data_IF_684283717447
#
_entry.id   IF_684283717447
#
_cell.length_a   1.000
_cell.length_b   1.000
_cell.length_c   1.000
_cell.angle_alpha   90.00
_cell.angle_beta   90.00
_cell.angle_gamma   90.00
#
_symmetry.space_group_name_H-M   'P 1'
#
loop_
_entity.id
_entity.type
_entity.pdbx_description
1 polymer ?
#
# COMPACT_ATOMS: atom_id res chain seq x y z
N UNK A 1 6.58 -18.01 13.98
CA UNK A 1 5.54 -17.74 12.38
C UNK A 1 4.56 -17.34 12.50
N UNK A 2 3.64 -16.26 12.19
CA UNK A 2 2.58 -15.63 12.77
C UNK A 2 1.69 -16.83 11.67
N UNK A 3 0.73 -17.38 12.15
CA UNK A 3 -0.56 -18.20 11.55
C UNK A 3 -1.33 -17.19 10.08
N UNK A 4 -1.02 -15.98 10.49
CA UNK A 4 -1.72 -14.49 9.34
C UNK A 4 -3.13 -14.79 9.67
N UNK A 5 -3.78 -13.66 9.37
CA UNK A 5 -5.06 -12.97 9.06
C UNK A 5 -6.14 -13.73 8.22
N UNK A 6 -6.97 -14.74 8.38
CA UNK A 6 -7.54 -14.48 6.66
C UNK A 6 -7.43 -13.50 5.71
N UNK A 7 -8.09 -12.37 6.30
CA UNK A 7 -8.10 -11.30 5.50
C UNK A 7 -7.14 -9.72 5.59
N UNK A 8 -6.10 -9.58 4.79
CA UNK A 8 -5.38 -8.59 5.31
C UNK A 8 -5.56 -7.35 3.91
N UNK A 9 -5.86 -6.43 4.88
CA UNK A 9 -5.86 -5.01 3.93
C UNK A 9 -4.52 -4.06 3.57
N UNK A 10 -4.21 -3.34 2.97
CA UNK A 10 -3.36 -2.70 3.11
C UNK A 10 -2.96 -1.57 1.72
N UNK A 11 -2.15 -0.88 1.70
CA UNK A 11 -1.88 0.45 1.00
C UNK A 11 -0.33 0.20 0.76
N UNK A 12 -0.05 0.87 -0.21
CA UNK A 12 1.46 1.38 0.08
C UNK A 12 1.72 2.70 0.78
N UNK A 13 3.13 2.78 0.97
CA UNK A 13 3.86 3.83 2.44
C UNK A 13 2.99 4.99 2.35
N UNK A 14 3.26 5.79 0.91
CA UNK A 14 2.17 6.69 1.04
C UNK A 14 0.56 7.46 1.32
N UNK A 15 0.38 6.26 1.03
CA UNK A 15 -0.91 6.15 1.86
C UNK A 15 -0.80 5.38 3.14
N UNK A 16 0.07 4.95 3.62
CA UNK A 16 0.18 4.89 5.10
C UNK A 16 0.61 5.45 6.26
N UNK A 17 0.63 6.70 6.05
CA UNK A 17 1.29 7.90 6.45
C UNK A 17 0.34 9.16 6.84
N UNK A 18 0.69 10.07 8.00
CA UNK A 18 0.17 11.35 8.14
C UNK A 18 0.64 12.50 7.58
N UNK A 19 1.89 12.22 7.14
CA UNK A 19 2.62 13.39 6.48
C UNK A 19 2.74 14.33 7.34
N UNK A 20 2.83 13.76 8.71
CA UNK A 20 2.98 14.73 10.01
C UNK A 20 2.02 15.60 10.63
N UNK A 21 0.80 15.32 9.53
CA UNK A 21 -0.32 17.09 9.69
C UNK A 21 -0.15 18.07 8.53
N UNK A 22 1.37 17.95 7.87
CA UNK A 22 1.38 18.98 6.83
C UNK A 22 0.91 18.55 5.04
N UNK A 23 -0.20 18.82 5.06
CA UNK A 23 -0.61 18.45 3.49
C UNK A 23 0.96 18.52 2.25
N UNK A 24 1.40 19.39 2.46
CA UNK A 24 2.78 19.99 0.82
C UNK A 24 3.32 18.51 0.87
N UNK A 25 3.40 17.80 2.33
CA UNK A 25 4.41 16.58 1.78
C UNK A 25 3.92 15.78 0.81
N UNK A 26 2.44 15.52 1.09
CA UNK A 26 1.53 14.66 0.04
C UNK A 26 2.25 14.93 -1.17
N UNK A 27 2.84 16.26 -1.76
CA UNK A 27 2.96 17.09 -2.99
C UNK A 27 4.04 16.09 -3.24
N UNK A 28 5.07 16.21 -2.37
CA UNK A 28 6.70 15.61 -2.41
C UNK A 28 6.73 14.04 -3.02
N UNK A 29 5.30 13.61 -2.18
CA UNK A 29 5.63 12.02 -2.87
C UNK A 29 5.18 11.74 -4.28
N UNK A 30 4.50 12.64 -4.92
CA UNK A 30 4.31 12.93 -6.23
C UNK A 30 5.67 13.00 -6.95
N UNK A 31 6.66 13.80 -6.47
CA UNK A 31 7.42 14.00 -7.24
C UNK A 31 8.62 12.69 -7.49
N UNK A 32 9.62 12.84 -8.59
CA UNK A 32 10.40 12.27 -8.43
C UNK A 32 11.33 11.44 -7.52
N UNK A 33 11.17 10.15 -7.96
CA UNK A 33 12.04 9.28 -6.86
C UNK A 33 13.37 9.36 -6.57
N UNK A 34 13.98 10.32 -7.48
CA UNK A 34 15.73 10.19 -7.44
C UNK A 34 15.76 11.74 -7.06
N UNK A 35 14.87 12.79 -6.34
CA UNK A 35 15.28 14.10 -5.97
C UNK A 35 15.67 13.94 -4.52
N UNK A 36 15.01 12.95 -3.59
CA UNK A 36 15.77 12.54 -2.68
C UNK A 36 15.75 11.32 -1.74
N UNK A 37 17.03 11.12 -1.13
CA UNK A 37 17.07 9.87 -0.89
C UNK A 37 16.15 8.98 0.14
N UNK A 38 15.72 8.09 -0.15
CA UNK A 38 14.84 6.92 0.15
C UNK A 38 14.34 7.07 1.94
N UNK A 39 15.72 6.85 2.61
CA UNK A 39 15.65 6.85 3.47
C UNK A 39 15.20 8.39 4.52
N UNK A 40 15.50 9.15 3.45
CA UNK A 40 15.36 11.07 4.08
C UNK A 40 13.74 11.23 3.95
N UNK A 41 12.96 10.94 2.46
CA UNK A 41 11.53 10.82 2.43
C UNK A 41 11.11 9.72 3.25
N UNK A 42 11.27 8.92 3.92
CA UNK A 42 10.69 7.94 4.54
C UNK A 42 10.34 8.52 6.01
N UNK A 43 11.27 9.05 6.60
CA UNK A 43 11.88 9.21 7.67
C UNK A 43 11.35 11.64 8.12
N UNK A 44 11.07 11.74 6.60
CA UNK A 44 11.01 13.39 6.74
C UNK A 44 9.75 13.64 6.87
N UNK A 45 9.31 13.13 5.27
CA UNK A 45 8.10 13.44 4.75
C UNK A 45 6.72 12.90 4.65
N UNK A 46 7.57 11.17 4.60
CA UNK A 46 6.40 10.04 4.58
C UNK A 46 6.42 9.22 6.15
N UNK A 47 6.69 9.58 7.58
CA UNK A 47 6.53 8.88 8.59
C UNK A 47 5.67 7.67 8.49
N UNK A 48 5.99 6.38 8.70
CA UNK A 48 5.31 5.20 9.12
C UNK A 48 3.75 5.67 10.12
N UNK A 49 2.75 5.30 9.49
CA UNK A 49 1.87 5.56 10.88
C UNK A 49 1.92 4.74 12.07
N UNK A 50 1.63 4.75 13.50
CA UNK A 50 2.19 3.88 14.49
C UNK A 50 1.46 2.85 13.78
N UNK A 51 2.00 1.73 14.47
CA UNK A 51 2.35 -0.13 14.01
C UNK A 51 2.51 -0.57 14.94
N UNK A 52 1.78 -1.62 14.97
CA UNK A 52 2.43 -2.83 16.06
C UNK A 52 3.46 -4.01 15.40
N UNK A 53 4.67 -3.41 16.35
CA UNK A 53 5.48 -4.18 15.59
C UNK A 53 5.75 -5.86 15.82
N UNK A 54 4.73 -6.35 16.18
CA UNK A 54 4.19 -8.00 16.52
C UNK A 54 3.37 -8.33 15.21
N UNK A 55 2.66 -7.80 14.82
CA UNK A 55 1.64 -7.80 14.07
C UNK A 55 1.21 -7.36 12.55
N UNK A 56 1.78 -6.23 12.61
CA UNK A 56 2.00 -5.71 11.60
C UNK A 56 0.81 -4.43 11.72
N UNK A 57 -0.57 -4.29 12.73
CA UNK A 57 -1.33 -3.61 12.52
C UNK A 57 -1.41 -2.14 12.66
N UNK A 58 -1.63 -1.23 11.90
CA UNK A 58 -2.10 0.06 12.20
C UNK A 58 -2.54 0.71 12.92
N UNK A 59 -2.79 1.26 13.61
CA UNK A 59 -3.61 1.87 14.25
C UNK A 59 -4.51 3.27 13.79
N UNK A 60 -3.77 3.71 12.55
CA UNK A 60 -4.28 4.91 12.15
C UNK A 60 -4.30 4.33 10.48
N UNK A 61 -5.30 4.14 9.42
CA UNK A 61 -5.19 4.02 8.34
C UNK A 61 -6.24 4.73 7.29
N UNK A 62 -5.95 4.76 6.29
CA UNK A 62 -6.46 5.51 5.39
C UNK A 62 -8.29 5.12 4.83
N UNK A 63 -9.00 6.20 4.72
CA UNK A 63 -10.85 6.32 5.49
C UNK A 63 -11.35 5.43 4.17
N UNK A 64 -10.77 4.81 2.66
CA UNK A 64 -11.21 3.58 2.56
C UNK A 64 -10.89 2.45 2.65
N UNK A 65 -9.55 2.29 3.16
CA UNK A 65 -9.58 0.65 3.84
C UNK A 65 -10.79 0.85 5.37
N UNK A 66 -10.73 1.87 6.02
CA UNK A 66 -11.19 1.78 7.36
C UNK A 66 -12.88 1.33 7.27
N UNK A 67 -13.23 2.02 5.74
CA UNK A 67 -14.81 1.62 5.19
C UNK A 67 -14.98 0.21 4.65
N UNK A 68 -13.61 -0.29 3.92
CA UNK A 68 -13.72 -1.79 3.65
C UNK A 68 -13.69 -2.51 4.86
N UNK A 69 -12.96 -2.70 5.45
CA UNK A 69 -12.90 -3.61 6.70
C UNK A 69 -14.47 -3.39 7.72
N UNK A 70 -15.04 -1.97 7.84
CA UNK A 70 -16.42 -1.83 8.47
C UNK A 70 -17.28 -2.60 7.63
N UNK A 71 -17.11 -2.96 6.58
CA UNK A 71 -18.09 -3.63 5.59
C UNK A 71 -17.98 -4.98 6.07
N UNK A 72 -16.50 -5.16 5.75
CA UNK A 72 -16.34 -6.82 6.16
C UNK A 72 -16.37 -7.32 7.57
N UNK A 73 -16.34 -6.50 8.85
CA UNK A 73 -16.90 -6.54 10.21
C UNK A 73 -18.11 -7.18 9.79
N UNK A 74 -19.26 -6.97 8.86
CA UNK A 74 -20.40 -7.23 9.01
C UNK A 74 -20.94 -9.22 8.57
N UNK A 75 -19.95 -9.85 8.26
CA UNK A 75 -19.75 -11.00 7.74
C UNK A 75 -18.68 -12.20 8.12
N UNK A 76 -17.38 -10.88 8.82
CA UNK A 76 -16.54 -11.93 9.74
C UNK A 76 -16.11 -11.24 10.77
N UNK A 77 -15.08 -12.14 11.67
CA UNK A 77 -15.16 -11.90 12.60
C UNK A 77 -14.14 -10.35 12.76
N UNK A 78 -13.75 -10.02 14.07
CA UNK A 78 -12.59 -8.83 14.40
C UNK A 78 -10.92 -9.28 13.51
N UNK A 79 -11.22 -10.50 14.74
CA UNK A 79 -9.79 -11.46 14.96
C UNK A 79 -9.64 -12.22 13.57
N UNK A 80 -10.68 -12.54 12.48
CA UNK A 80 -9.90 -12.71 10.84
C UNK A 80 -9.62 -11.41 9.91
N UNK A 81 -9.76 -10.15 10.38
CA UNK A 81 -8.75 -8.99 9.60
C UNK A 81 -8.15 -8.33 10.18
N UNK A 82 -7.78 -7.61 9.06
CA UNK A 82 -6.31 -6.56 9.36
C UNK A 82 -5.92 -5.67 8.74
N UNK A 83 -6.12 -4.42 9.32
CA UNK A 83 -5.19 -3.72 8.40
C UNK A 83 -3.73 -3.83 8.75
N UNK A 84 -2.37 -3.93 7.88
CA UNK A 84 -1.18 -4.02 7.90
C UNK A 84 -0.46 -3.04 7.12
N UNK A 85 0.56 -2.67 7.87
CA UNK A 85 1.55 -1.70 7.17
C UNK A 85 2.42 -2.44 6.17
N UNK A 86 2.68 -1.84 4.82
CA UNK A 86 3.01 -2.47 3.60
C UNK A 86 4.45 -3.11 4.29
N UNK A 87 5.27 -2.37 5.12
CA UNK A 87 6.38 -2.81 5.25
C UNK A 87 6.43 -4.11 6.37
N UNK A 88 5.13 -4.52 7.01
CA UNK A 88 4.99 -5.40 7.80
C UNK A 88 3.89 -6.70 7.67
N UNK A 89 4.00 -6.35 6.38
CA UNK A 89 3.09 -7.93 5.53
C UNK A 89 3.46 -9.01 6.06
N UNK A 90 4.81 -9.50 6.06
CA UNK A 90 4.69 -10.98 6.61
C UNK A 90 4.57 -11.22 8.26
N UNK A 91 4.50 -10.51 8.69
CA UNK A 91 3.78 -10.48 10.45
C UNK A 91 2.02 -10.64 10.06
N UNK A 92 1.91 -9.95 9.10
CA UNK A 92 -0.27 -10.50 9.05
C UNK A 92 -0.32 -11.55 8.36
N UNK A 93 0.64 -12.01 7.05
CA UNK A 93 0.25 -12.80 6.53
C UNK A 93 0.91 -13.88 6.56
N UNK A 94 -0.34 -15.08 6.73
CA UNK A 94 0.51 -16.71 6.52
C UNK A 94 -0.52 -17.87 6.04
N UNK A 95 -0.38 -18.84 6.34
CA UNK A 95 -1.05 -20.07 6.00
C UNK A 95 -2.47 -19.98 5.78
N UNK A 96 -3.00 -19.12 6.74
CA UNK A 96 -4.29 -18.81 6.92
C UNK A 96 -5.41 -17.95 6.07
N UNK A 97 -4.11 -16.94 5.13
CA UNK A 97 -4.73 -15.90 4.47
C UNK A 97 -5.28 -16.11 3.52
N UNK A 98 -6.28 -15.81 3.03
CA UNK A 98 -6.84 -15.95 2.06
C UNK A 98 -7.23 -14.98 1.30
N UNK A 99 -7.46 -13.60 1.60
CA UNK A 99 -7.51 -12.83 1.17
C UNK A 99 -6.49 -12.12 1.50
N UNK A 100 -5.46 -10.89 0.34
CA UNK A 100 -4.91 -9.70 0.58
C UNK A 100 -5.57 -8.51 -0.37
N UNK A 101 -6.40 -7.23 0.34
CA UNK A 101 -6.96 -6.52 -0.13
C UNK A 101 -5.79 -4.87 -0.48
N UNK A 102 -5.23 -4.41 -1.40
CA UNK A 102 -4.95 -3.76 -1.64
C UNK A 102 -5.43 -1.97 -2.16
N UNK A 103 -5.81 -1.39 -1.12
CA UNK A 103 -5.81 -0.27 -1.83
C UNK A 103 -5.39 0.67 -2.34
N UNK A 104 -5.72 1.44 -3.60
CA UNK A 104 -4.56 2.24 -4.37
C UNK A 104 -5.86 3.55 -4.37
N UNK A 105 -4.34 4.82 -5.07
CA UNK A 105 -4.53 5.84 -5.50
C UNK A 105 -4.16 6.43 -6.47
N UNK A 106 -2.88 6.00 -6.49
CA UNK A 106 -2.32 6.60 -7.59
C UNK A 106 -0.71 5.53 -8.21
N UNK A 107 -1.54 4.51 -8.10
CA UNK A 107 -0.15 2.95 -8.24
C UNK A 107 0.39 3.34 -9.28
N UNK A 108 0.13 3.98 -10.53
CA UNK A 108 1.50 4.01 -11.62
C UNK A 108 2.10 5.50 -11.89
N UNK A 109 1.71 6.46 -10.76
CA UNK A 109 1.93 7.89 -10.82
C UNK A 109 1.28 8.94 -12.32
N UNK A 110 -0.04 8.18 -12.43
CA UNK A 110 -0.71 8.60 -13.63
C UNK A 110 -1.99 9.51 -13.41
N UNK A 111 -1.93 10.29 -11.94
CA UNK A 111 -2.39 11.09 -11.43
C UNK A 111 -2.05 12.84 -12.13
N UNK A 112 -3.27 13.40 -12.46
CA UNK A 112 -2.72 14.97 -12.45
C UNK A 112 -1.42 15.64 -11.83
N UNK A 113 -1.27 15.19 -10.48
CA UNK A 113 -0.57 16.07 -9.67
C UNK A 113 0.81 15.19 -10.28
N UNK A 114 1.15 13.93 -9.99
CA UNK A 114 2.22 13.15 -10.06
C UNK A 114 2.25 13.37 -11.69
N UNK A 115 2.03 13.36 -12.42
CA UNK A 115 2.05 13.36 -14.46
C UNK A 115 3.10 14.84 -14.18
N UNK A 116 2.86 15.73 -13.49
CA UNK A 116 3.24 17.43 -13.71
C UNK A 116 4.19 17.62 -12.78
N UNK A 117 4.30 16.77 -11.53
CA UNK A 117 5.69 16.98 -11.20
C UNK A 117 6.68 16.52 -10.88
N UNK A 118 6.16 14.92 -11.81
CA UNK A 118 7.52 13.73 -12.39
C UNK A 118 7.15 13.32 -13.46
N UNK A 119 7.15 14.32 -14.46
CA UNK A 119 6.95 14.41 -16.16
C UNK A 119 7.88 13.18 -16.27
N UNK A 120 7.71 11.83 -17.18
CA UNK A 120 8.42 10.60 -17.61
C UNK A 120 9.82 10.25 -16.64
N UNK A 121 9.16 10.38 -15.03
CA UNK A 121 10.38 10.09 -14.23
C UNK A 121 9.29 8.97 -13.03
N UNK A 122 9.39 8.29 -12.77
CA UNK A 122 9.24 7.26 -11.56
C UNK A 122 9.00 8.22 -10.16
N UNK A 123 7.53 8.89 -9.90
CA UNK A 123 7.48 8.96 -8.68
C UNK A 123 7.96 8.16 -7.33
N UNK A 124 7.88 8.71 -6.06
CA UNK A 124 7.58 8.37 -4.88
C UNK A 124 6.41 7.10 -4.87
N UNK A 125 5.00 7.32 -5.16
CA UNK A 125 3.94 7.11 -4.78
C UNK A 125 4.33 5.96 -5.37
N UNK A 126 4.22 5.53 -6.69
CA UNK A 126 4.61 4.50 -7.70
C UNK A 126 5.76 3.61 -7.45
N UNK A 127 6.92 4.51 -6.91
CA UNK A 127 7.94 3.70 -6.18
C UNK A 127 7.62 2.88 -5.13
N UNK A 128 6.78 3.25 -3.82
CA UNK A 128 6.36 2.70 -3.04
C UNK A 128 5.32 1.92 -2.98
N UNK A 129 4.36 2.19 -4.46
CA UNK A 129 3.41 0.53 -4.16
C UNK A 129 4.63 -0.38 -5.42
N UNK A 130 5.12 0.17 -6.15
CA UNK A 130 6.06 -1.23 -6.82
C UNK A 130 6.40 -1.89 -5.56
N UNK A 131 7.31 -1.32 -4.82
CA UNK A 131 7.86 -2.13 -3.64
C UNK A 131 7.33 -2.64 -2.91
N UNK A 132 5.74 -2.60 -2.74
CA UNK A 132 5.13 -3.18 -1.76
C UNK A 132 4.37 -4.29 -2.62
N UNK A 133 4.30 -3.97 -4.01
CA UNK A 133 3.94 -5.21 -4.91
C UNK A 133 4.81 -6.41 -4.64
N UNK A 134 5.92 -6.38 -5.02
CA UNK A 134 6.80 -6.94 -4.86
C UNK A 134 7.14 -8.11 -3.66
N UNK A 135 6.68 -7.44 -2.51
CA UNK A 135 6.50 -7.96 -1.18
C UNK A 135 5.09 -8.88 -1.04
N UNK A 136 4.24 -8.20 -1.87
CA UNK A 136 3.04 -9.29 -2.07
C UNK A 136 3.64 -10.33 -2.55
N UNK A 137 3.81 -10.25 -3.89
CA UNK A 137 4.04 -11.40 -5.10
C UNK A 137 4.71 -12.53 -4.07
N UNK A 138 5.82 -12.51 -3.19
CA UNK A 138 6.75 -13.42 -3.42
C UNK A 138 6.13 -14.22 -1.66
N UNK A 139 5.42 -13.26 -0.99
CA UNK A 139 4.66 -13.99 -0.36
C UNK A 139 2.98 -14.42 -0.59
N UNK A 140 2.59 -14.69 -1.58
CA UNK A 140 1.54 -14.64 -2.74
C UNK A 140 2.34 -16.16 -3.03
N UNK A 141 3.01 -16.26 -3.85
CA UNK A 141 3.90 -17.45 -4.24
C UNK A 141 4.32 -18.71 -2.74
N UNK A 142 4.27 -18.01 -1.65
CA UNK A 142 4.86 -18.92 -0.55
C UNK A 142 2.67 -19.73 0.17
N UNK A 143 2.36 -18.58 0.30
CA UNK A 143 1.32 -18.85 0.46
C UNK A 143 -0.54 -18.97 -0.15
N UNK A 144 -0.65 -18.84 -1.38
CA UNK A 144 -1.38 -18.95 -2.49
C UNK A 144 -3.17 -17.87 -2.55
N UNK A 145 -2.86 -17.58 -1.64
CA UNK A 145 -3.98 -15.98 -1.39
C UNK A 145 -4.30 -15.40 -2.62
N UNK A 146 -5.09 -14.77 -2.58
CA UNK A 146 -5.85 -13.99 -3.36
C UNK A 146 -5.71 -12.61 -3.15
N UNK A 147 -5.25 -12.32 -4.27
CA UNK A 147 -5.03 -10.61 -4.06
C UNK A 147 -6.41 -9.89 -4.73
N UNK A 148 -6.72 -8.96 -4.15
CA UNK A 148 -7.40 -7.82 -4.78
C UNK A 148 -7.24 -6.11 -4.44
N UNK A 149 -7.47 -5.79 -5.58
CA UNK A 149 -6.89 -4.14 -5.78
C UNK A 149 -8.15 -2.92 -5.83
N UNK A 150 -8.43 -2.54 -5.61
CA UNK A 150 -8.98 -1.34 -5.75
C UNK A 150 -9.21 0.31 -5.06
N UNK A 151 -9.33 1.10 -4.94
CA UNK A 151 -9.60 2.36 -4.77
C UNK A 151 -9.45 3.14 -6.29
N UNK A 152 -9.21 4.88 -5.77
CA UNK A 152 -9.96 5.41 -7.11
C UNK A 152 -8.72 5.66 -7.92
N UNK A 153 -7.39 4.81 -7.82
CA UNK A 153 -6.32 4.51 -8.73
C UNK A 153 -6.30 3.43 -9.55
N UNK A 154 -7.63 2.55 -8.89
CA UNK A 154 -7.41 1.13 -9.91
C UNK A 154 -7.83 1.45 -11.78
N UNK A 155 -7.85 2.27 -11.47
CA UNK A 155 -8.70 2.17 -13.12
C UNK A 155 -6.78 2.35 -13.84
N UNK A 156 -5.71 2.68 -13.37
CA UNK A 156 -4.25 2.89 -13.78
C UNK A 156 -4.53 1.36 -13.94
N UNK A 157 -4.50 0.65 -13.62
CA UNK A 157 -4.30 -1.04 -13.43
C UNK A 157 -5.14 -1.90 -14.62
N UNK A 158 -6.14 -1.17 -15.02
CA UNK A 158 -6.95 -1.73 -15.90
C UNK A 158 -6.70 -2.10 -17.31
N UNK A 159 -5.64 -1.23 -17.63
CA UNK A 159 -5.06 -1.23 -18.90
C UNK A 159 -3.87 -2.48 -19.09
N UNK A 160 -3.97 -3.72 -19.87
CA UNK A 160 -2.68 -4.51 -19.60
C UNK A 160 -1.60 -3.87 -20.20
N UNK A 161 -1.61 -3.46 -21.78
CA UNK A 161 -0.47 -2.66 -22.28
C UNK A 161 0.51 -1.58 -21.03
N UNK A 162 -0.44 -1.24 -19.85
CA UNK A 162 0.55 0.18 -18.67
C UNK A 162 1.02 -1.06 -17.54
N UNK A 163 0.76 -2.21 -17.66
CA UNK A 163 1.60 -2.78 -16.54
C UNK A 163 2.54 -3.36 -16.85
N UNK A 164 2.61 -3.56 -18.55
CA UNK A 164 4.17 -4.43 -18.99
C UNK A 164 5.30 -2.65 -18.73
N UNK A 165 5.09 -1.91 -18.64
CA UNK A 165 5.90 -0.19 -19.03
C UNK A 165 6.53 -0.14 -17.57
N UNK A 166 6.03 -0.89 -16.73
CA UNK A 166 7.02 -0.83 -15.30
C UNK A 166 7.75 -2.58 -14.60
N UNK A 167 8.20 -3.36 -15.77
CA UNK A 167 8.75 -4.67 -15.61
C UNK A 167 8.45 -5.70 -15.23
N UNK A 168 7.40 -6.43 -15.29
CA UNK A 168 7.66 -8.54 -15.76
C UNK A 168 8.82 -8.55 -15.85
#
# INVERSE_FOLDING_TARGET
MSDGKRIVLTADRSLMTNYRGNFLYGFIACGPYELIPEFVFDKLFCPSVETNKNTGEVKVAQCGLRRIESALLKEYQRDEIIISHPEMLEKSIGPNTTVVGINVMDPLGMAPVTTTMSPEKLSYVAMKFKKMCASVIQLKKKYGFKVVVGGNGSWELAKPDRMKIHGE
#
